data_IF_422959685496
#
_entry.id   IF_422959685496
#
_cell.length_a   1.000
_cell.length_b   1.000
_cell.length_c   1.000
_cell.angle_alpha   90.00
_cell.angle_beta   90.00
_cell.angle_gamma   90.00
#
_symmetry.space_group_name_H-M   'P 1'
#
loop_
_entity.id
_entity.type
_entity.pdbx_description
1 polymer ?
#
# COMPACT_ATOMS: atom_id res chain seq x y z
N UNK A 1 28.07 -13.71 37.73
CA UNK A 1 27.17 -13.21 36.84
C UNK A 1 28.16 -12.86 35.77
N UNK A 2 27.72 -13.84 34.81
CA UNK A 2 28.16 -13.38 32.90
C UNK A 2 26.96 -12.73 32.11
N UNK A 3 27.14 -11.53 31.92
CA UNK A 3 25.96 -10.90 31.40
C UNK A 3 25.15 -11.56 29.92
N UNK A 4 24.21 -11.61 29.78
CA UNK A 4 23.23 -11.90 28.89
C UNK A 4 23.84 -10.74 27.61
N UNK A 5 24.32 -11.27 26.44
CA UNK A 5 24.14 -10.13 25.20
C UNK A 5 22.43 -10.39 24.97
N UNK A 6 21.91 -9.63 24.65
CA UNK A 6 20.30 -9.32 24.16
C UNK A 6 21.00 -9.34 21.96
N UNK A 7 21.34 -10.20 21.66
CA UNK A 7 21.04 -10.32 20.13
C UNK A 7 19.50 -10.33 20.06
N UNK A 8 19.52 -8.80 19.51
CA UNK A 8 18.28 -8.54 18.91
C UNK A 8 17.91 -9.47 17.86
N UNK A 9 17.48 -10.52 18.09
CA UNK A 9 16.76 -11.81 16.63
C UNK A 9 15.21 -11.04 16.74
N UNK A 10 15.05 -10.11 15.92
CA UNK A 10 13.75 -10.34 15.92
C UNK A 10 13.65 -10.83 15.06
N UNK A 11 12.67 -11.92 14.75
CA UNK A 11 12.45 -13.19 13.39
C UNK A 11 11.93 -12.78 12.22
N UNK A 12 12.50 -12.26 11.52
CA UNK A 12 12.21 -12.38 10.18
C UNK A 12 11.77 -13.50 9.23
N UNK A 13 10.07 -12.85 9.77
CA UNK A 13 9.32 -13.32 9.05
C UNK A 13 9.22 -13.28 7.41
N UNK A 14 9.42 -14.08 6.87
CA UNK A 14 9.07 -14.11 5.02
C UNK A 14 7.96 -13.29 4.94
N UNK A 15 8.64 -12.21 4.26
CA UNK A 15 7.88 -10.92 3.75
C UNK A 15 7.09 -11.30 2.25
N UNK A 16 5.84 -11.31 2.37
CA UNK A 16 5.52 -11.91 0.78
C UNK A 16 5.40 -10.82 0.02
N UNK A 17 5.10 -11.45 -1.31
CA UNK A 17 4.94 -10.57 -2.56
C UNK A 17 4.34 -9.26 -2.23
N UNK A 18 3.48 -8.90 -1.66
CA UNK A 18 2.71 -7.33 -1.75
C UNK A 18 3.18 -6.58 -0.27
N UNK A 19 4.17 -7.16 0.93
CA UNK A 19 4.67 -6.50 1.57
C UNK A 19 6.34 -6.22 1.35
N UNK A 20 6.24 -6.92 -0.11
CA UNK A 20 7.67 -6.34 -0.71
C UNK A 20 7.00 -5.27 -1.47
N UNK A 21 6.25 -4.96 -2.19
CA UNK A 21 5.51 -4.56 -3.01
C UNK A 21 5.71 -2.64 -2.27
N UNK A 22 4.52 -2.54 -1.10
CA UNK A 22 4.92 -2.13 0.21
C UNK A 22 6.19 -1.07 0.58
N UNK A 23 7.31 -2.04 0.71
CA UNK A 23 8.54 -1.92 1.04
C UNK A 23 9.18 -1.16 -0.29
N UNK A 24 9.07 -1.72 -1.03
CA UNK A 24 9.44 -0.99 -2.66
C UNK A 24 8.70 0.61 -2.95
N UNK A 25 7.70 0.47 -2.49
CA UNK A 25 6.95 1.39 -2.77
C UNK A 25 7.86 2.60 -1.72
N UNK A 26 7.82 2.45 -0.41
CA UNK A 26 8.27 3.04 0.52
C UNK A 26 9.79 3.74 0.26
N UNK A 27 10.73 2.63 -0.46
CA UNK A 27 11.88 3.15 -1.11
C UNK A 27 12.01 4.33 -2.10
N UNK A 28 11.20 4.10 -3.03
CA UNK A 28 11.13 5.15 -4.21
C UNK A 28 10.57 6.18 -3.41
N UNK A 29 9.59 6.28 -2.55
CA UNK A 29 9.62 7.54 -2.22
C UNK A 29 10.25 8.31 -0.69
N UNK A 30 11.47 7.65 -0.50
CA UNK A 30 12.11 7.35 0.58
C UNK A 30 11.61 8.74 1.83
N UNK A 31 12.55 9.65 2.43
CA UNK A 31 12.21 10.00 3.41
C UNK A 31 11.63 11.09 3.38
N UNK A 32 11.09 11.46 3.00
CA UNK A 32 10.15 13.16 2.29
C UNK A 32 9.15 13.22 0.98
N UNK A 33 9.38 12.06 -0.23
CA UNK A 33 9.51 12.59 -1.25
C UNK A 33 7.54 11.98 -1.39
N UNK A 34 6.68 13.01 -1.99
CA UNK A 34 5.21 12.48 -2.37
C UNK A 34 5.09 12.20 -3.76
N UNK A 35 3.88 11.55 -3.74
CA UNK A 35 3.78 10.94 -5.48
C UNK A 35 3.65 12.54 -6.65
N UNK A 36 3.27 13.22 -6.21
CA UNK A 36 3.44 14.71 -6.78
C UNK A 36 4.89 15.47 -7.11
N UNK A 37 5.82 14.67 -6.20
CA UNK A 37 7.63 15.40 -6.19
C UNK A 37 7.82 15.67 -7.41
N UNK A 38 8.91 16.72 -7.80
CA UNK A 38 9.36 16.69 -9.09
C UNK A 38 10.40 15.28 -8.94
N UNK A 39 10.85 14.71 -7.54
CA UNK A 39 12.07 13.62 -7.97
C UNK A 39 11.23 12.22 -7.72
N UNK A 40 10.05 12.16 -8.08
CA UNK A 40 9.41 10.80 -7.86
C UNK A 40 9.03 10.95 -9.24
N UNK A 41 9.18 9.48 -10.03
CA UNK A 41 8.30 9.39 -11.35
C UNK A 41 7.24 8.28 -11.32
N UNK A 42 6.17 9.00 -11.70
CA UNK A 42 5.01 8.02 -11.27
C UNK A 42 4.98 6.84 -12.29
N UNK A 43 5.43 7.12 -13.37
CA UNK A 43 5.38 5.66 -14.11
C UNK A 43 6.55 4.81 -13.57
N UNK A 44 7.47 4.93 -12.48
CA UNK A 44 8.04 3.93 -11.84
C UNK A 44 7.34 3.53 -10.41
N UNK A 45 6.56 4.19 -10.16
CA UNK A 45 5.62 3.75 -8.87
C UNK A 45 4.46 2.87 -9.47
N UNK A 46 3.89 3.14 -11.05
CA UNK A 46 2.63 2.77 -11.55
C UNK A 46 3.29 1.31 -12.20
N UNK A 47 4.68 1.19 -12.76
CA UNK A 47 5.44 -0.59 -12.66
C UNK A 47 5.85 -1.34 -11.90
N UNK A 48 5.92 -0.50 -10.56
CA UNK A 48 5.86 -1.36 -9.01
C UNK A 48 4.63 -1.97 -9.02
N UNK A 49 3.66 -1.33 -9.23
CA UNK A 49 1.99 -1.78 -8.55
C UNK A 49 1.85 -2.90 -9.82
N UNK A 50 2.23 -2.29 -11.32
CA UNK A 50 2.08 -3.28 -12.24
C UNK A 50 2.58 -4.39 -12.06
N UNK A 51 4.31 -4.52 -11.79
CA UNK A 51 4.62 -5.86 -11.52
C UNK A 51 4.12 -6.81 -10.52
N UNK A 52 3.85 -6.60 -9.23
CA UNK A 52 2.92 -7.25 -8.17
C UNK A 52 1.63 -8.02 -8.98
N UNK A 53 2.49 -9.62 -8.45
CA UNK A 53 0.76 -10.98 -8.77
C UNK A 53 -0.11 -10.65 -7.94
N UNK A 54 -0.68 -10.37 -8.12
CA UNK A 54 -1.76 -10.12 -6.70
C UNK A 54 -2.39 -11.57 -6.23
N UNK A 55 -1.93 -11.79 -4.49
CA UNK A 55 -2.42 -13.22 -4.30
C UNK A 55 -3.25 -12.40 -2.74
N UNK A 56 -4.20 -12.80 -2.76
CA UNK A 56 -5.61 -12.48 -1.51
C UNK A 56 -5.04 -13.04 -0.64
N UNK A 57 -4.15 -13.93 -0.62
CA UNK A 57 -3.93 -14.44 1.11
C UNK A 57 -2.43 -12.95 1.71
N UNK A 58 -2.28 -12.30 0.75
CA UNK A 58 -1.49 -11.36 1.22
C UNK A 58 -2.00 -10.19 1.82
N UNK A 59 -2.81 -9.95 1.29
CA UNK A 59 -3.40 -8.45 1.45
C UNK A 59 -4.82 -8.56 1.66
N UNK A 60 -6.04 -9.88 1.54
CA UNK A 60 -7.16 -9.62 2.61
C UNK A 60 -7.23 -9.39 3.71
N UNK A 61 -6.01 -9.20 4.78
CA UNK A 61 -5.79 -8.83 6.30
C UNK A 61 -6.47 -7.58 6.23
N UNK A 62 -6.78 -6.55 5.17
CA UNK A 62 -6.59 -5.36 4.90
C UNK A 62 -8.25 -5.14 4.23
N UNK A 63 -8.85 -6.09 3.35
CA UNK A 63 -9.93 -6.00 2.55
C UNK A 63 -11.16 -6.17 3.75
N UNK A 64 -11.83 -5.18 4.90
CA UNK A 64 -12.73 -5.41 5.37
C UNK A 64 -14.12 -4.59 4.36
N UNK A 65 -15.12 -5.89 3.99
CA UNK A 65 -16.26 -5.12 3.43
C UNK A 65 -17.09 -4.56 4.15
N UNK A 66 -18.02 -3.35 4.01
CA UNK A 66 -19.46 -3.60 4.26
C UNK A 66 -20.59 -3.08 3.25
N UNK A 67 -22.07 -3.51 3.76
CA UNK A 67 -22.50 -4.08 2.23
C UNK A 67 -23.60 -2.58 2.68
N UNK A 68 -23.70 -2.21 3.54
CA UNK A 68 -23.89 -0.18 3.85
C UNK A 68 -23.43 0.73 2.55
N UNK A 69 -22.13 0.33 2.24
CA UNK A 69 -21.24 1.34 1.55
C UNK A 69 -21.42 1.30 0.67
N UNK A 70 -20.91 1.95 -1.03
CA UNK A 70 -20.57 1.55 -2.09
C UNK A 70 -19.42 1.01 -1.97
N UNK A 71 -17.91 1.32 -1.30
CA UNK A 71 -17.16 0.65 -1.20
C UNK A 71 -16.24 1.25 0.20
N UNK A 72 -15.54 0.35 0.60
CA UNK A 72 -14.32 0.74 1.74
C UNK A 72 -12.93 1.39 1.16
N UNK A 73 -12.52 2.11 2.43
CA UNK A 73 -11.06 2.75 2.10
C UNK A 73 -10.39 1.80 3.43
N UNK A 74 -9.91 0.65 3.30
CA UNK A 74 -8.85 0.41 3.95
C UNK A 74 -7.49 1.10 4.49
N UNK A 75 -6.74 1.66 5.39
CA UNK A 75 -5.63 1.79 5.48
C UNK A 75 -4.57 0.63 5.55
N UNK A 76 -3.48 0.54 4.21
CA UNK A 76 -2.44 -0.65 4.09
C UNK A 76 -1.10 -0.33 5.12
N UNK A 77 -0.61 1.21 4.33
CA UNK A 77 0.46 2.07 5.35
C UNK A 77 0.67 3.36 4.53
N UNK A 78 0.57 3.98 5.80
CA UNK A 78 0.98 5.62 5.53
C UNK A 78 2.23 6.36 4.59
N UNK A 79 3.36 5.48 4.88
CA UNK A 79 4.33 5.97 3.87
C UNK A 79 5.70 6.59 4.93
N UNK A 80 5.53 7.80 4.54
CA UNK A 80 6.70 8.51 5.10
C UNK A 80 6.06 10.27 5.15
N UNK A 81 4.47 9.81 5.29
CA UNK A 81 3.38 11.13 5.61
C UNK A 81 2.78 11.57 4.04
N UNK A 82 3.33 10.92 3.21
CA UNK A 82 3.04 11.88 2.31
C UNK A 82 2.29 11.10 0.72
N UNK A 83 2.22 9.73 1.52
CA UNK A 83 0.82 9.29 0.69
C UNK A 83 0.03 7.72 1.85
N UNK A 84 -0.97 7.61 0.70
CA UNK A 84 -1.44 6.73 0.90
C UNK A 84 -1.37 5.28 0.43
N UNK A 85 -1.22 3.89 0.92
CA UNK A 85 -1.65 3.00 0.00
C UNK A 85 -2.62 2.37 0.88
N UNK A 86 -3.64 2.37 0.07
CA UNK A 86 -5.21 2.04 0.42
C UNK A 86 -5.49 0.55 0.00
N UNK A 87 -6.61 -0.39 0.56
CA UNK A 87 -7.05 -1.24 -0.15
C UNK A 87 -8.41 -0.80 -0.14
N UNK A 88 -9.12 -0.58 -0.86
CA UNK A 88 -10.47 -0.48 -1.77
C UNK A 88 -11.20 -1.36 -1.63
N UNK A 89 -12.48 -1.71 -0.88
CA UNK A 89 -13.28 -3.32 -1.50
C UNK A 89 -14.71 -2.57 -1.75
N UNK A 90 -15.15 -2.84 -3.12
CA UNK A 90 -16.38 -2.21 -3.69
C UNK A 90 -17.35 -3.34 -3.15
N UNK A 91 -18.41 -3.13 -3.08
CA UNK A 91 -19.73 -3.91 -2.97
C UNK A 91 -20.64 -4.12 -4.56
N UNK A 92 -20.49 -4.85 -4.71
CA UNK A 92 -21.06 -5.84 -5.73
C UNK A 92 -22.17 -4.41 -6.62
N UNK A 93 -21.91 -4.16 -7.64
CA UNK A 93 -22.74 -3.23 -8.74
C UNK A 93 -22.79 -1.89 -8.27
N UNK A 94 -21.62 -1.26 -7.23
CA UNK A 94 -21.62 -0.50 -7.02
C UNK A 94 -20.46 0.48 -7.43
N UNK A 95 -20.42 2.05 -7.30
CA UNK A 95 -19.15 2.65 -8.10
C UNK A 95 -19.13 3.71 -7.11
N UNK A 96 -18.04 4.45 -7.39
CA UNK A 96 -18.08 6.01 -6.55
C UNK A 96 -18.67 6.61 -7.73
N UNK A 97 -18.83 7.98 -6.45
CA UNK A 97 -19.39 9.78 -7.30
C UNK A 97 -18.54 9.60 -8.26
N UNK A 98 -18.29 10.70 -8.76
CA UNK A 98 -17.80 11.60 -9.65
C UNK A 98 -17.10 12.58 -8.76
N UNK A 99 -15.53 12.56 -8.42
CA UNK A 99 -14.60 13.54 -7.65
C UNK A 99 -13.31 13.52 -8.26
N UNK A 100 -12.82 14.33 -7.51
CA UNK A 100 -11.24 14.49 -7.57
C UNK A 100 -10.12 14.32 -6.80
N UNK A 101 -9.16 14.44 -6.86
CA UNK A 101 -8.03 14.17 -5.80
C UNK A 101 -7.42 14.94 -5.44
N UNK A 102 -8.08 16.20 -5.37
CA UNK A 102 -7.08 17.22 -4.88
C UNK A 102 -5.52 17.72 -4.66
N UNK A 103 -5.69 17.68 -6.21
CA UNK A 103 -4.41 18.24 -6.68
C UNK A 103 -3.28 17.05 -6.08
N UNK A 104 -3.75 15.57 -5.45
CA UNK A 104 -2.65 14.67 -5.42
C UNK A 104 -2.57 13.57 -6.74
N UNK A 105 -1.16 13.09 -6.93
CA UNK A 105 -1.32 12.22 -7.82
C UNK A 105 -1.73 10.23 -6.45
N UNK A 106 -2.61 9.82 -8.06
CA UNK A 106 -3.50 8.66 -7.79
C UNK A 106 -2.87 7.29 -8.61
N UNK A 107 -2.18 6.65 -7.95
CA UNK A 107 -2.15 5.43 -8.97
C UNK A 107 -3.23 4.40 -8.20
N UNK A 108 -3.86 3.51 -9.06
CA UNK A 108 -4.85 2.19 -8.66
C UNK A 108 -4.35 1.36 -9.55
N UNK A 109 -4.48 -0.19 -8.88
CA UNK A 109 -4.09 -1.69 -9.29
C UNK A 109 -5.41 -2.13 -8.77
N UNK A 110 -5.85 -2.89 -10.32
CA UNK A 110 -6.98 -3.73 -9.81
C UNK A 110 -6.66 -4.88 -9.34
N UNK A 111 -7.10 -5.74 -8.14
CA UNK A 111 -6.72 -7.04 -7.95
C UNK A 111 -7.74 -7.92 -7.51
N UNK A 112 -7.22 -8.69 -9.00
CA UNK A 112 -8.49 -10.33 -9.27
C UNK A 112 -8.60 -10.73 -7.80
#
# INVERSE_FOLDING_TARGET
MPYLENGDSSPTTPTDAFHNLVKDLNVVLGPSSGLDSDDVDPMHIQKLMEDYTSNESEWERYAFPDAGRAYTRNLVDEGNGKCNLLILVWSPGKGSAIHDHANAHCVMKVTP
#
